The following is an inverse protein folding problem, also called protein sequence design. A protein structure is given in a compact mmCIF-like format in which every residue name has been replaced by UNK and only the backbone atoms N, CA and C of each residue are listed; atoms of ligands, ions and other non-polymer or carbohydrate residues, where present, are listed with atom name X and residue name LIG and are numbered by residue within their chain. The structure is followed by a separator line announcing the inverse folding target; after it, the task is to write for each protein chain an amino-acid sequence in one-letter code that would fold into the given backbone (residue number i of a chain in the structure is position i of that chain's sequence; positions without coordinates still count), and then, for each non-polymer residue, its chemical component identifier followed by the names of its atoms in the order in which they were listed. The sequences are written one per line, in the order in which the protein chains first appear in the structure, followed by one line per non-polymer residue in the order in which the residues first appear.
data_IF_321527141699
#
_entry.id   IF_321527141699
#
_cell.length_a   1.000
_cell.length_b   1.000
_cell.length_c   1.000
_cell.angle_alpha   90.00
_cell.angle_beta   90.00
_cell.angle_gamma   90.00
#
_symmetry.space_group_name_H-M   'P 1'
#
loop_
_entity.id
_entity.type
_entity.pdbx_description
1 polymer ?
#
# COMPACT_ATOMS: atom_id res chain seq x y z
N UNK A 1 1.13 16.26 -4.81
CA UNK A 1 0.37 15.21 -5.73
C UNK A 1 1.49 14.25 -5.99
N UNK A 2 1.02 12.70 -5.58
CA UNK A 2 1.78 11.73 -5.65
C UNK A 2 1.67 11.56 -7.35
N UNK A 3 2.84 10.80 -7.82
CA UNK A 3 2.75 10.54 -9.76
C UNK A 3 3.39 9.53 -9.62
N UNK A 4 3.45 8.89 -8.37
CA UNK A 4 4.52 7.27 -8.70
C UNK A 4 3.41 6.92 -7.57
N UNK A 5 3.59 4.97 -7.88
CA UNK A 5 3.04 4.12 -7.17
C UNK A 5 4.21 2.74 -7.05
N UNK A 6 4.99 2.54 -5.80
CA UNK A 6 5.49 1.18 -6.24
C UNK A 6 5.04 -0.06 -5.66
N UNK A 7 5.07 -1.39 -5.78
CA UNK A 7 4.51 -2.08 -5.49
C UNK A 7 5.35 -3.22 -4.81
N UNK A 8 5.06 -3.56 -3.63
CA UNK A 8 5.95 -4.98 -2.81
C UNK A 8 4.88 -6.08 -2.89
N UNK A 9 4.81 -7.58 -3.43
CA UNK A 9 3.72 -8.31 -2.45
C UNK A 9 4.35 -10.01 -2.88
N UNK A 10 3.55 -10.76 -2.02
CA UNK A 10 3.66 -12.23 -2.49
C UNK A 10 3.00 -12.86 -3.12
N UNK A 11 2.52 -12.01 -4.49
CA UNK A 11 1.87 -12.75 -4.85
C UNK A 11 2.35 -13.72 -5.80
N UNK A 12 3.60 -13.14 -6.29
CA UNK A 12 4.48 -14.08 -7.68
C UNK A 12 3.96 -13.37 -8.93
N UNK A 13 4.42 -13.72 -9.78
CA UNK A 13 3.96 -13.54 -10.95
C UNK A 13 3.38 -14.44 -12.20
N UNK A 14 2.88 -15.31 -11.60
CA UNK A 14 2.68 -16.75 -12.33
C UNK A 14 1.15 -16.74 -12.83
N UNK A 15 0.59 -15.90 -11.69
CA UNK A 15 -0.88 -15.42 -12.13
C UNK A 15 -1.14 -14.65 -12.33
N UNK A 16 -2.29 -13.85 -12.49
CA UNK A 16 -3.06 -12.28 -12.68
C UNK A 16 -2.91 -11.85 -11.59
N UNK A 17 -2.84 -11.27 -10.33
CA UNK A 17 -3.04 -10.79 -9.34
C UNK A 17 -2.26 -9.25 -9.58
N UNK A 18 -1.41 -9.75 -9.74
CA UNK A 18 -0.14 -8.58 -9.66
C UNK A 18 -1.08 -7.64 -10.98
N UNK A 19 -1.12 -8.24 -12.11
CA UNK A 19 -1.70 -7.54 -13.26
C UNK A 19 -3.14 -6.92 -13.48
N UNK A 20 -4.22 -7.21 -12.03
CA UNK A 20 -5.07 -7.07 -11.88
C UNK A 20 -5.17 -5.85 -10.65
N UNK A 21 -3.93 -5.92 -9.54
CA UNK A 21 -4.19 -4.87 -9.17
C UNK A 21 -3.33 -3.47 -10.17
N UNK A 22 -2.41 -3.61 -10.54
CA UNK A 22 -2.06 -2.64 -11.72
C UNK A 22 -3.10 -2.04 -12.15
N UNK A 23 -4.03 -2.83 -13.21
CA UNK A 23 -4.99 -2.68 -13.94
C UNK A 23 -5.79 -1.13 -13.17
N UNK A 24 -6.36 -1.75 -11.90
CA UNK A 24 -6.89 -0.76 -11.12
C UNK A 24 -6.22 0.72 -10.79
N UNK A 25 -4.56 0.41 -10.73
CA UNK A 25 -4.34 1.68 -10.21
C UNK A 25 -4.26 2.54 -11.31
N UNK A 26 -4.08 1.67 -12.70
CA UNK A 26 -3.84 2.59 -14.02
C UNK A 26 -5.39 2.95 -14.92
N UNK A 27 -6.60 2.35 -14.42
CA UNK A 27 -7.48 2.89 -14.73
C UNK A 27 -7.92 3.85 -13.88
N UNK A 28 -8.00 4.47 -12.71
CA UNK A 28 -8.19 5.52 -11.63
C UNK A 28 -7.24 6.61 -11.49
N UNK A 29 -5.77 6.07 -11.86
CA UNK A 29 -5.04 7.43 -11.78
C UNK A 29 -4.17 6.89 -13.17
N UNK A 30 -4.28 7.04 -14.54
CA UNK A 30 -3.64 6.63 -15.52
C UNK A 30 -1.94 7.77 -15.70
N UNK A 31 -1.83 8.74 -14.73
CA UNK A 31 -1.06 9.19 -14.86
C UNK A 31 -0.06 9.36 -14.49
N UNK A 32 -0.28 8.33 -12.90
CA UNK A 32 0.90 7.61 -11.98
C UNK A 32 1.20 6.16 -12.80
N UNK A 33 3.30 6.97 -12.92
CA UNK A 33 3.77 5.46 -12.74
C UNK A 33 3.78 4.52 -12.02
N UNK A 34 3.84 3.42 -12.42
CA UNK A 34 4.01 1.90 -11.35
C UNK A 34 5.35 1.53 -11.53
N UNK A 35 5.65 1.29 -10.02
CA UNK A 35 7.46 0.23 -10.23
C UNK A 35 7.05 -0.36 -9.27
N UNK A 36 7.66 -1.46 -9.73
CA UNK A 36 7.25 -2.86 -9.08
C UNK A 36 8.86 -2.88 -8.10
N UNK A 37 8.91 -2.82 -7.27
CA UNK A 37 9.99 -3.38 -6.10
C UNK A 37 10.08 -4.78 -6.19
N UNK A 38 9.16 -5.84 -5.97
CA UNK A 38 9.06 -7.05 -6.29
C UNK A 38 7.91 -7.70 -6.22
N UNK A 39 7.19 -8.74 -6.31
CA UNK A 39 6.03 -9.64 -6.02
C UNK A 39 6.80 -10.83 -5.97
N UNK A 40 8.58 -11.51 -5.35
CA UNK A 40 8.80 -12.57 -5.01
C UNK A 40 9.15 -12.54 -3.76
N UNK A 41 8.17 -11.99 -2.56
CA UNK A 41 8.37 -12.18 -1.54
C UNK A 41 7.57 -13.47 -0.86
N UNK A 42 8.03 -14.43 -0.40
CA UNK A 42 7.76 -15.97 0.17
C UNK A 42 6.70 -15.90 0.54
N UNK A 43 5.71 -16.52 0.04
CA UNK A 43 3.98 -16.45 0.77
C UNK A 43 3.86 -16.29 2.40
N UNK A 44 3.58 -15.34 2.82
CA UNK A 44 3.00 -14.94 3.87
C UNK A 44 3.80 -14.63 4.71
N UNK A 45 5.65 -14.23 4.31
CA UNK A 45 6.53 -13.99 5.28
C UNK A 45 6.96 -12.58 5.19
N UNK A 46 5.55 -12.03 6.31
CA UNK A 46 5.78 -10.63 6.79
C UNK A 46 7.22 -10.32 7.01
N UNK A 47 7.66 -10.67 8.01
CA UNK A 47 9.50 -10.27 7.74
C UNK A 47 10.37 -9.96 6.86
N UNK A 48 10.09 -10.85 5.98
CA UNK A 48 11.10 -10.80 4.28
C UNK A 48 10.59 -9.31 3.63
N UNK A 49 9.00 -9.53 3.24
CA UNK A 49 8.39 -8.63 2.81
C UNK A 49 9.28 -7.07 3.30
N UNK A 50 9.09 -7.04 5.16
CA UNK A 50 9.54 -5.57 5.93
C UNK A 50 10.68 -5.31 5.54
N UNK A 51 11.92 -6.32 5.42
CA UNK A 51 13.25 -6.36 5.44
C UNK A 51 13.70 -5.75 3.59
N UNK A 52 13.10 -6.17 3.33
CA UNK A 52 13.10 -6.16 1.38
C UNK A 52 12.65 -4.28 1.36
N UNK A 53 11.31 -4.11 1.77
CA UNK A 53 10.71 -2.57 1.94
C UNK A 53 11.69 -1.71 2.59
N UNK A 54 12.30 -2.06 3.86
CA UNK A 54 13.24 -1.59 4.07
C UNK A 54 14.94 -0.87 3.50
N UNK A 55 14.84 -1.94 2.70
CA UNK A 55 16.44 -1.93 2.08
C UNK A 55 16.07 -1.08 0.79
N UNK A 56 14.90 -1.00 0.25
CA UNK A 56 14.44 -0.20 -0.99
C UNK A 56 13.77 1.43 -0.98
N UNK A 57 13.48 1.33 0.64
CA UNK A 57 12.61 2.53 0.55
C UNK A 57 13.52 3.95 -0.02
N UNK A 58 15.07 3.46 0.41
CA UNK A 58 15.15 4.93 -0.11
C UNK A 58 15.82 5.27 -1.40
N UNK A 59 15.65 4.37 -2.79
CA UNK A 59 15.91 4.15 -3.69
C UNK A 59 14.24 4.37 -4.66
N UNK A 60 13.32 3.93 -4.02
CA UNK A 60 12.02 4.56 -4.64
C UNK A 60 11.83 6.08 -4.63
N UNK A 61 11.35 6.26 -5.61
CA UNK A 61 10.27 7.67 -6.38
C UNK A 61 9.31 7.93 -4.96
N UNK A 62 9.87 9.43 -4.63
CA UNK A 62 8.56 9.84 -3.74
C UNK A 62 7.00 9.74 -4.17
N UNK A 63 6.24 9.47 -3.23
CA UNK A 63 4.94 9.01 -4.40
C UNK A 63 4.38 7.94 -3.04
N UNK A 64 3.35 7.37 -3.50
CA UNK A 64 2.93 6.12 -2.74
C UNK A 64 3.19 5.12 -2.83
N UNK A 65 3.41 3.98 -1.88
CA UNK A 65 4.28 2.70 -1.91
C UNK A 65 3.33 1.87 -1.29
N UNK A 66 2.43 0.89 -2.15
CA UNK A 66 1.74 -0.52 -1.62
C UNK A 66 2.15 -1.75 -1.52
N UNK A 67 2.18 -2.36 -0.37
CA UNK A 67 3.41 -3.21 -0.27
C UNK A 67 1.72 -4.22 0.70
N UNK A 68 1.86 -5.58 -0.08
CA UNK A 68 0.70 -6.14 0.57
C UNK A 68 1.57 -7.69 0.71
N UNK A 69 1.84 -8.46 1.73
CA UNK A 69 1.85 -9.12 2.34
C UNK A 69 1.03 -9.56 3.44
N UNK A 70 0.04 -10.60 3.33
CA UNK A 70 -1.22 -10.55 4.42
C UNK A 70 -1.56 -12.24 4.39
N UNK A 71 -0.79 -12.96 5.49
CA UNK A 71 -1.73 -13.68 5.93
C UNK A 71 -2.90 -13.86 6.65
N UNK A 72 -2.94 -12.55 7.21
CA UNK A 72 -4.55 -11.89 7.60
C UNK A 72 -5.65 -11.48 6.95
N UNK A 73 -5.39 -11.72 5.51
CA UNK A 73 -6.48 -10.96 4.14
C UNK A 73 -7.80 -11.74 4.87
N UNK A 74 -8.96 -11.11 4.91
CA UNK A 74 -10.34 -11.32 5.38
C UNK A 74 -10.35 -11.51 6.32
N UNK A 75 -9.53 -11.06 7.64
CA UNK A 75 -10.04 -11.44 9.40
C UNK A 75 -9.57 -9.89 9.81
N UNK A 76 -9.36 -9.22 11.16
CA UNK A 76 -10.06 -8.48 11.65
C UNK A 76 -8.70 -7.93 11.65
N UNK A 77 -7.54 -8.01 11.00
CA UNK A 77 -6.09 -6.66 11.01
C UNK A 77 -6.73 -5.83 10.09
N UNK A 78 -6.21 -4.72 10.64
CA UNK A 78 -6.41 -3.50 10.16
C UNK A 78 -5.32 -3.09 8.32
N UNK A 79 -6.58 -2.05 7.43
CA UNK A 79 -6.13 -1.66 6.29
C UNK A 79 -5.32 -0.59 6.68
N UNK A 80 -3.78 0.05 6.27
CA UNK A 80 -3.23 1.49 6.91
C UNK A 80 -2.92 1.85 5.82
N UNK A 81 -2.62 3.20 5.72
CA UNK A 81 -1.83 4.34 5.43
C UNK A 81 -1.00 4.99 6.39
N UNK A 82 0.18 5.02 6.18
CA UNK A 82 1.42 6.26 6.72
C UNK A 82 1.93 6.93 5.74
N UNK A 83 2.18 8.52 6.46
CA UNK A 83 2.41 9.62 6.33
C UNK A 83 3.76 9.80 6.45
N UNK A 84 4.99 9.59 5.34
CA UNK A 84 6.29 9.73 5.52
C UNK A 84 7.21 10.33 4.94
N UNK A 85 8.11 11.36 5.23
CA UNK A 85 9.12 11.86 5.01
C UNK A 85 8.53 13.36 4.78
N UNK A 86 7.91 13.69 5.38
CA UNK A 86 7.58 15.11 5.32
C UNK A 86 6.05 15.25 4.34
N UNK A 87 5.30 14.42 4.61
CA UNK A 87 4.55 14.16 3.10
C UNK A 87 4.52 13.53 1.69
N UNK A 88 5.98 13.87 1.75
CA UNK A 88 6.21 13.57 0.22
C UNK A 88 5.99 11.68 0.15
N UNK A 89 5.60 11.02 1.14
CA UNK A 89 5.53 9.58 0.97
C UNK A 89 4.54 9.17 1.90
N UNK A 90 3.60 7.55 1.11
CA UNK A 90 2.16 7.46 1.77
C UNK A 90 3.38 5.34 1.84
N UNK A 91 2.87 5.01 2.39
CA UNK A 91 2.63 3.38 2.69
C UNK A 91 1.60 3.13 3.28
N UNK A 92 1.11 2.31 1.98
CA UNK A 92 -0.04 1.49 2.25
C UNK A 92 0.17 0.08 2.67
N UNK A 93 -0.91 -0.53 3.01
CA UNK A 93 -1.15 -2.53 3.37
C UNK A 93 -1.59 -2.63 4.49
N UNK A 94 -1.60 -3.92 5.07
CA UNK A 94 -1.52 -4.76 6.36
C UNK A 94 -1.42 -4.16 7.47
N UNK A 95 -2.24 -3.78 8.51
CA UNK A 95 -1.42 -3.14 9.78
C UNK A 95 -1.19 -4.87 10.54
N UNK A 96 0.00 -5.34 9.87
CA UNK A 96 0.61 -6.71 10.07
C UNK A 96 2.10 -6.29 10.24
N UNK A 97 2.68 -5.72 10.60
CA UNK A 97 4.17 -4.94 11.08
C UNK A 97 5.35 -4.93 9.42
N UNK A 98 4.42 -5.44 8.40
CA UNK A 98 5.05 -4.92 7.23
C UNK A 98 5.75 -3.59 6.93
N UNK A 99 5.34 -2.23 7.14
CA UNK A 99 5.39 -1.48 6.54
C UNK A 99 6.08 -0.79 7.84
N UNK A 100 6.70 -1.24 8.78
CA UNK A 100 7.39 -0.65 10.39
C UNK A 100 8.50 -0.27 9.77
N UNK A 101 9.56 -1.18 9.27
CA UNK A 101 10.54 -1.41 9.29
C UNK A 101 10.92 0.46 8.02
N UNK A 102 10.09 -0.05 7.34
CA UNK A 102 10.16 1.12 6.03
C UNK A 102 9.80 2.27 6.54
N UNK A 103 8.76 2.48 7.14
CA UNK A 103 8.56 3.72 7.74
C UNK A 103 9.59 4.61 8.79
N UNK A 104 10.33 3.68 9.52
CA UNK A 104 11.55 3.80 10.49
C UNK A 104 12.48 4.68 9.53
N UNK A 105 12.57 3.33 8.00
CA UNK A 105 13.79 4.06 7.61
C UNK A 105 14.02 5.70 6.53
N UNK A 106 12.23 5.68 6.17
CA UNK A 106 11.80 6.85 5.50
C UNK A 106 11.73 7.77 6.65
N UNK A 107 12.34 7.93 7.71
CA UNK A 107 12.39 9.22 8.62
C UNK A 107 11.64 8.80 10.06
N UNK A 108 10.62 7.94 10.29
CA UNK A 108 9.43 7.59 10.84
C UNK A 108 8.24 7.94 10.48
N UNK A 109 7.04 7.20 11.43
CA UNK A 109 5.59 7.58 10.89
C UNK A 109 5.22 9.25 11.11
N UNK A 110 5.06 9.79 10.15
CA UNK A 110 4.31 11.16 10.82
C UNK A 110 2.63 11.27 10.90
N UNK A 111 2.13 10.47 10.61
CA UNK A 111 0.63 10.10 10.43
C UNK A 111 0.35 8.72 10.00
N UNK A 112 -0.74 8.46 10.80
CA UNK A 112 -1.44 6.72 9.99
C UNK A 112 -3.10 7.19 10.09
N UNK A 113 -3.43 6.21 9.14
CA UNK A 113 -5.03 6.13 8.90
C UNK A 113 -5.55 5.00 8.60
N UNK A 114 -6.24 4.75 9.24
CA UNK A 114 -7.32 3.09 8.93
C UNK A 114 -7.74 3.79 7.30
N UNK A 115 -7.61 2.59 6.32
CA UNK A 115 -8.67 2.98 5.49
C UNK A 115 -10.12 2.61 5.31
N UNK A 116 -10.57 3.13 6.22
CA UNK A 116 -12.32 2.57 6.24
C UNK A 116 -13.29 3.80 5.83
N UNK A 117 -12.89 4.72 4.72
CA UNK A 117 -14.14 5.24 3.54
C UNK A 117 -13.91 4.11 2.85
N UNK A 118 -14.85 3.59 2.84
CA UNK A 118 -15.71 2.46 1.95
C UNK A 118 -15.77 3.30 0.55
N UNK A 119 -16.60 4.43 0.29
CA UNK A 119 -16.89 4.96 -1.07
C UNK A 119 -15.31 5.19 -1.72
N UNK A 120 -14.25 4.90 -0.85
CA UNK A 120 -12.50 4.83 -1.28
C UNK A 120 -12.59 3.56 -2.47
N UNK A 121 -13.61 2.32 -1.82
CA UNK A 121 -13.24 0.74 -2.12
C UNK A 121 -13.96 0.24 -3.24
N UNK A 122 -13.40 -0.54 -4.20
CA UNK A 122 -13.99 -1.28 -5.27
C UNK A 122 -15.30 -2.05 -4.30
N UNK A 123 -16.18 -2.34 -5.23
CA UNK A 123 -17.54 -3.60 -4.66
C UNK A 123 -16.53 -4.74 -5.25
N UNK A 124 -16.62 -5.81 -3.99
CA UNK A 124 -16.20 -6.88 -4.33
C UNK A 124 -17.04 -8.00 -4.19
N UNK A 125 -17.06 -9.23 -4.83
CA UNK A 125 -17.86 -10.43 -4.00
C UNK A 125 -17.36 -10.73 -2.89
N UNK A 126 -16.07 -10.92 -2.07
CA UNK A 126 -15.55 -11.61 -1.12
C UNK A 126 -14.65 -10.73 -0.54
N UNK A 127 -13.91 -10.74 0.40
CA UNK A 127 -12.68 -10.19 1.23
C UNK A 127 -11.50 -10.60 1.11
N UNK A 128 -11.03 -11.32 0.29
CA UNK A 128 -9.57 -12.06 -0.12
C UNK A 128 -8.76 -11.76 -0.51
N UNK A 129 -9.04 -9.84 -1.43
CA UNK A 129 -8.52 -9.58 -2.40
C UNK A 129 -8.45 -8.18 -1.86
N UNK A 130 -7.83 -7.70 -0.85
CA UNK A 130 -7.76 -6.84 -0.33
C UNK A 130 -6.55 -5.61 -1.58
N UNK A 131 -5.74 -5.84 -1.06
CA UNK A 131 -4.72 -5.48 -2.82
C UNK A 131 -5.72 -4.96 -3.75
N UNK A 132 -6.66 -5.60 -4.69
CA UNK A 132 -7.36 -4.61 -5.82
C UNK A 132 -8.42 -4.21 -4.89
N UNK A 133 -9.36 -4.38 -3.58
CA UNK A 133 -10.04 -4.37 -3.15
C UNK A 133 -9.84 -2.66 -2.41
N UNK A 134 -8.95 -2.61 -1.90
CA UNK A 134 -9.22 -1.45 -0.75
C UNK A 134 -7.73 -0.65 -1.35
N UNK A 135 -6.58 -1.71 -1.02
CA UNK A 135 -5.12 -0.70 -1.55
C UNK A 135 -4.98 -0.01 -2.68
N UNK A 136 -5.54 -0.78 -3.63
CA UNK A 136 -5.15 -0.39 -5.29
C UNK A 136 -6.15 1.65 -5.17
N UNK A 137 -6.89 1.36 -4.99
CA UNK A 137 -8.21 2.14 -5.24
C UNK A 137 -7.67 3.16 -4.35
N UNK A 138 -7.10 3.08 -3.32
CA UNK A 138 -6.77 4.01 -2.12
C UNK A 138 -5.28 5.04 -2.77
N UNK A 139 -4.53 4.06 -3.27
CA UNK A 139 -3.29 4.43 -3.93
C UNK A 139 -3.67 5.56 -4.96
N UNK A 140 -4.53 5.31 -6.06
CA UNK A 140 -4.78 6.32 -6.62
C UNK A 140 -5.76 7.51 -6.80
N UNK A 141 -6.54 6.95 -5.56
CA UNK A 141 -6.86 8.39 -4.86
C UNK A 141 -6.18 9.49 -4.65
N UNK A 142 -4.75 9.16 -3.78
CA UNK A 142 -3.48 9.62 -3.32
C UNK A 142 -3.32 10.61 -4.61
N UNK A 143 -3.02 9.46 -5.74
CA UNK A 143 -2.37 9.85 -6.87
C UNK A 143 -3.13 10.96 -7.79
N UNK A 144 -4.50 10.80 -7.47
CA UNK A 144 -5.24 11.94 -8.11
C UNK A 144 -5.07 13.25 -7.26
N UNK A 145 -4.43 13.20 -5.73
CA UNK A 145 -4.61 14.71 -5.04
C UNK A 145 -5.38 14.34 -4.31
N UNK A 146 -6.26 13.60 -4.20
CA UNK A 146 -7.03 13.23 -2.71
C UNK A 146 -6.21 13.85 -1.66
N UNK A 147 -6.38 14.21 -0.50
CA UNK A 147 -6.36 14.33 0.46
C UNK A 147 -6.00 13.04 1.98
N UNK A 148 -4.90 12.57 2.53
CA UNK A 148 -4.54 11.72 3.26
C UNK A 148 -5.58 11.23 4.54
N UNK A 149 -6.21 12.55 4.56
CA UNK A 149 -7.53 12.59 6.04
C UNK A 149 -8.66 12.46 5.58
N UNK A 150 -8.92 12.09 3.93
CA UNK A 150 -10.01 11.36 3.40
C UNK A 150 -9.99 9.65 3.11
N UNK A 151 -9.35 9.08 3.57
CA UNK A 151 -8.95 7.86 3.16
C UNK A 151 -9.72 7.03 4.48
N UNK A 152 -10.02 7.84 5.71
CA UNK A 152 -10.55 7.00 7.01
C UNK A 152 -10.26 7.97 8.03
N UNK A 153 -10.00 7.05 9.35
CA UNK A 153 -9.98 7.62 10.66
C UNK A 153 -8.65 7.71 10.93
N UNK A 154 -7.92 8.88 11.41
CA UNK A 154 -6.61 8.84 11.78
C UNK A 154 -6.22 8.23 12.99
N UNK A 155 -5.04 7.38 13.33
CA UNK A 155 -4.74 6.36 14.34
C UNK A 155 -3.25 6.83 14.73
N UNK A 156 -3.11 6.81 16.40
CA UNK A 156 -2.24 7.31 16.94
C UNK A 156 -1.00 5.90 16.69
N UNK A 157 0.30 6.95 16.37
CA UNK A 157 1.80 5.83 16.11
C UNK A 157 2.66 5.76 16.95
N UNK A 158 2.13 5.58 18.25
CA UNK A 158 2.94 5.83 19.66
C UNK A 158 3.23 4.08 19.71
#
# INVERSE_FOLDING_TARGET
MHNHVALLTDYGLNDEFVGVLKSVITDMAPHARITDITHGVPPFDVRWGSLALARAIQYVPAGVIVAVVDPGVGSSRKAVAIEVAGGNGVLIGPDNGLLSSAASMAGGAERAFLLTNTELHLEAPGTTFAGRDIFAPVAAFLCNGGAIEEVGEEVDIA
#
